data_IF_828040064866
#
_entry.id   IF_828040064866
#
_cell.length_a   1.000
_cell.length_b   1.000
_cell.length_c   1.000
_cell.angle_alpha   90.00
_cell.angle_beta   90.00
_cell.angle_gamma   90.00
#
_symmetry.space_group_name_H-M   'P 1'
#
loop_
_entity.id
_entity.type
_entity.pdbx_description
1 polymer ?
#
# COMPACT_ATOMS: atom_id res chain seq x y z
N UNK A 1 -15.44 -15.65 1.35
CA UNK A 1 -14.11 -15.63 1.31
C UNK A 1 -13.47 -14.35 1.48
N UNK A 2 -13.97 -13.07 1.35
CA UNK A 2 -13.35 -11.99 1.23
C UNK A 2 -13.32 -11.61 2.95
N UNK A 3 -14.11 -12.52 3.94
CA UNK A 3 -14.24 -12.33 5.05
C UNK A 3 -13.04 -13.37 5.58
N UNK A 4 -12.44 -14.43 5.05
CA UNK A 4 -12.15 -15.22 5.69
C UNK A 4 -10.50 -14.08 5.32
N UNK A 5 -9.79 -13.68 3.99
CA UNK A 5 -8.84 -12.93 4.03
C UNK A 5 -8.51 -11.72 5.13
N UNK A 6 -9.98 -11.13 5.51
CA UNK A 6 -9.99 -10.05 6.03
C UNK A 6 -9.71 -10.82 7.60
N UNK A 7 -9.77 -11.94 7.99
CA UNK A 7 -9.93 -12.43 9.56
C UNK A 7 -8.30 -13.02 9.30
N UNK A 8 -7.61 -13.18 8.41
CA UNK A 8 -6.39 -13.45 8.43
C UNK A 8 -5.70 -12.68 7.99
N UNK A 9 -5.65 -11.55 7.94
CA UNK A 9 -4.43 -10.04 7.56
C UNK A 9 -4.73 -9.13 8.02
N UNK A 10 -4.00 -8.30 7.60
CA UNK A 10 -3.67 -7.06 7.75
C UNK A 10 -4.30 -6.09 6.83
N UNK A 11 -5.39 -5.21 7.18
CA UNK A 11 -5.35 -4.02 6.42
C UNK A 11 -4.28 -3.50 5.93
N UNK A 12 -4.16 -3.35 4.80
CA UNK A 12 -2.92 -2.28 4.22
C UNK A 12 -4.03 -1.31 2.90
N UNK A 13 -2.94 0.01 2.85
CA UNK A 13 -3.42 0.47 1.65
C UNK A 13 -2.10 0.58 0.79
N UNK A 14 -2.53 1.10 -0.62
CA UNK A 14 -1.27 1.72 -1.60
C UNK A 14 -2.26 2.32 -2.82
N UNK A 15 -1.31 3.09 -2.83
CA UNK A 15 -2.03 4.27 -3.49
C UNK A 15 -0.97 5.18 -4.50
N UNK A 16 -1.11 6.05 -5.93
CA UNK A 16 -0.58 7.03 -6.43
C UNK A 16 -1.54 8.47 -6.96
N UNK A 17 -0.66 9.33 -6.07
CA UNK A 17 -1.75 10.48 -6.10
C UNK A 17 -0.44 11.61 -6.95
N UNK A 18 -1.36 12.40 -7.83
CA UNK A 18 -0.32 13.18 -8.92
C UNK A 18 -0.52 14.51 -7.78
N UNK A 19 1.21 15.04 -7.07
CA UNK A 19 1.29 15.98 -7.11
C UNK A 19 1.13 17.40 -7.80
N UNK A 20 1.34 18.41 -7.91
CA UNK A 20 1.13 19.28 -8.57
C UNK A 20 2.66 19.65 -9.15
N UNK A 21 3.74 19.52 -8.41
CA UNK A 21 4.87 19.69 -8.51
C UNK A 21 5.89 18.45 -8.69
N UNK A 22 5.59 17.88 -7.81
CA UNK A 22 6.68 16.52 -7.67
C UNK A 22 6.65 15.98 -8.43
N UNK A 23 5.40 15.49 -9.29
CA UNK A 23 4.27 14.35 -10.53
C UNK A 23 4.09 13.04 -9.59
N UNK A 24 3.94 12.14 -9.68
CA UNK A 24 3.22 10.99 -8.88
C UNK A 24 4.38 10.84 -8.14
N UNK A 25 2.99 10.15 -6.85
CA UNK A 25 3.79 9.68 -5.75
C UNK A 25 3.09 8.81 -5.09
N UNK A 26 3.67 8.01 -4.51
CA UNK A 26 3.52 6.39 -3.91
C UNK A 26 2.92 6.14 -2.28
N UNK A 27 1.98 6.21 -2.05
CA UNK A 27 1.36 5.95 -0.31
C UNK A 27 1.47 5.01 -0.06
N UNK A 28 1.85 4.24 1.38
CA UNK A 28 1.52 2.88 1.70
C UNK A 28 1.37 3.13 3.07
N UNK A 29 0.63 2.54 3.52
CA UNK A 29 0.14 2.21 5.16
C UNK A 29 -0.81 1.76 5.18
N UNK A 30 -1.62 1.74 6.55
CA UNK A 30 -2.47 0.89 7.33
C UNK A 30 -3.79 1.57 6.64
N UNK A 31 -4.63 0.40 6.30
CA UNK A 31 -6.14 0.72 6.55
C UNK A 31 -6.89 0.29 7.27
N UNK A 32 -8.17 0.59 7.04
CA UNK A 32 -9.31 0.42 8.64
C UNK A 32 -9.48 1.89 9.23
N UNK A 33 -10.78 1.81 9.70
CA UNK A 33 -11.25 3.12 10.08
C UNK A 33 -10.40 3.48 10.68
N UNK A 34 -9.59 3.01 11.92
CA UNK A 34 -8.59 3.52 13.08
C UNK A 34 -7.50 4.26 12.65
N UNK A 35 -6.75 3.23 11.66
CA UNK A 35 -5.60 3.46 10.54
C UNK A 35 -5.46 4.91 10.10
N UNK A 36 -6.96 4.64 9.33
CA UNK A 36 -6.96 6.08 8.28
C UNK A 36 -7.38 7.50 9.37
N UNK A 37 -8.21 7.56 10.30
CA UNK A 37 -7.91 8.62 11.78
C UNK A 37 -6.30 8.97 11.70
N UNK A 38 -5.63 7.98 11.95
CA UNK A 38 -4.99 7.99 12.71
C UNK A 38 -3.27 8.68 11.74
N UNK A 39 -3.86 8.39 10.23
CA UNK A 39 -2.80 9.17 9.75
C UNK A 39 -1.09 8.12 9.24
N UNK A 40 -1.69 7.17 9.60
CA UNK A 40 -0.20 6.10 9.88
C UNK A 40 0.29 5.66 8.12
N UNK A 41 0.39 6.03 7.65
CA UNK A 41 1.05 6.49 6.41
C UNK A 41 2.79 7.08 6.22
N UNK A 42 2.77 6.57 4.95
CA UNK A 42 4.60 7.11 4.28
C UNK A 42 3.93 7.54 2.88
N UNK A 43 4.52 8.27 2.50
CA UNK A 43 4.69 8.88 0.85
C UNK A 43 5.82 8.75 0.81
N UNK A 44 6.06 7.91 -0.67
CA UNK A 44 7.67 7.43 -1.39
C UNK A 44 7.47 8.41 -3.33
N UNK A 45 8.55 8.41 -3.66
CA UNK A 45 8.30 9.30 -4.71
C UNK A 45 8.99 8.06 -5.64
N UNK A 46 8.08 7.08 -6.42
CA UNK A 46 8.19 6.33 -7.74
C UNK A 46 9.37 6.36 -8.49
N UNK A 47 10.11 5.39 -8.99
CA UNK A 47 9.59 4.26 -8.79
C UNK A 47 10.96 4.12 -7.66
N UNK A 48 10.66 3.11 -6.45
CA UNK A 48 11.50 3.02 -5.48
C UNK A 48 11.74 1.31 -5.31
N UNK A 49 12.55 0.78 -4.59
CA UNK A 49 12.97 -0.23 -4.45
C UNK A 49 12.46 -1.24 -3.54
N UNK A 50 12.56 -2.71 -3.65
CA UNK A 50 12.10 -3.32 -2.36
C UNK A 50 12.74 -2.89 -1.46
N UNK A 51 13.35 -2.94 -0.91
CA UNK A 51 14.49 -2.39 0.16
C UNK A 51 14.01 -1.12 0.90
N UNK A 52 13.63 -0.02 -0.12
CA UNK A 52 13.00 1.29 0.17
C UNK A 52 11.14 1.32 0.73
N UNK A 53 10.65 0.15 0.45
CA UNK A 53 9.67 -0.09 0.15
C UNK A 53 9.45 -0.95 2.31
N UNK A 54 10.50 -1.87 1.86
CA UNK A 54 10.83 -2.26 3.03
C UNK A 54 11.07 -1.30 4.52
N UNK A 55 11.73 -0.70 4.21
CA UNK A 55 12.03 0.55 5.55
C UNK A 55 11.21 1.42 5.23
N UNK A 56 10.19 2.00 4.49
CA UNK A 56 9.13 2.72 4.67
C UNK A 56 7.63 2.04 5.65
N UNK A 57 7.95 0.92 5.89
CA UNK A 57 6.85 -0.26 6.32
C UNK A 57 7.60 0.10 7.97
N UNK A 58 8.77 -0.07 8.04
CA UNK A 58 9.26 -0.05 9.60
C UNK A 58 9.29 1.46 10.15
N UNK A 59 8.77 2.54 9.12
CA UNK A 59 8.78 3.52 10.06
C UNK A 59 6.93 3.88 10.24
N UNK A 60 6.07 2.61 10.38
CA UNK A 60 5.03 3.10 10.43
C UNK A 60 4.48 3.21 12.22
N UNK A 61 3.93 3.74 12.52
CA UNK A 61 3.10 3.56 13.62
C UNK A 61 3.19 2.37 14.42
N UNK A 62 1.99 1.54 13.45
CA UNK A 62 1.25 0.62 14.04
C UNK A 62 2.14 -0.87 13.48
N UNK A 63 3.46 -0.49 12.92
CA UNK A 63 4.11 -1.72 12.71
C UNK A 63 4.28 -2.97 13.37
N UNK A 64 3.97 -3.48 14.99
CA UNK A 64 3.87 -4.08 15.34
C UNK A 64 2.96 -5.45 15.17
N UNK A 65 1.48 -4.48 14.24
CA UNK A 65 0.66 -5.73 13.68
C UNK A 65 1.13 -6.42 12.62
N UNK A 66 2.30 -5.64 11.84
CA UNK A 66 3.10 -6.33 11.00
C UNK A 66 4.03 -7.90 11.86
N UNK A 67 4.37 -7.84 12.97
CA UNK A 67 5.57 -7.99 13.73
C UNK A 67 4.13 -9.40 14.20
N UNK A 68 3.63 -9.81 13.64
CA UNK A 68 2.83 -10.83 14.92
C UNK A 68 1.86 -10.26 15.91
N UNK A 69 1.27 -9.95 15.83
CA UNK A 69 0.72 -9.21 17.03
C UNK A 69 -0.29 -10.00 17.96
N UNK A 70 -0.51 -10.38 18.98
CA UNK A 70 -1.62 -11.33 19.77
C UNK A 70 -1.31 -12.95 19.14
N UNK A 71 -0.06 -13.24 18.74
CA UNK A 71 -0.19 -14.76 18.55
C UNK A 71 0.05 -15.08 17.24
N UNK A 72 -0.82 -13.89 16.22
CA UNK A 72 -0.69 -14.49 15.17
C UNK A 72 0.81 -14.35 14.49
N UNK A 73 0.22 -14.86 12.98
CA UNK A 73 1.81 -15.54 12.66
C UNK A 73 2.30 -13.79 11.76
N UNK A 74 3.49 -13.59 11.72
CA UNK A 74 4.32 -12.46 11.01
C UNK A 74 3.52 -12.42 9.93
N UNK A 75 3.34 -11.11 9.75
CA UNK A 75 3.20 -10.46 7.79
C UNK A 75 4.62 -11.14 7.19
N UNK A 76 3.79 -11.00 5.63
CA UNK A 76 5.19 -11.57 4.84
C UNK A 76 5.42 -10.17 4.33
N UNK A 77 6.67 -9.71 4.89
CA UNK A 77 6.50 -8.29 4.75
C UNK A 77 7.97 -7.97 3.41
N UNK A 78 8.71 -8.83 3.25
CA UNK A 78 8.67 -9.17 1.75
C UNK A 78 7.50 -9.28 0.37
N UNK A 79 6.66 -9.74 0.80
CA UNK A 79 5.61 -9.86 0.08
C UNK A 79 4.87 -8.61 -0.42
N UNK A 80 4.92 -7.60 0.58
CA UNK A 80 3.85 -6.42 0.23
C UNK A 80 5.30 -5.12 -0.22
N UNK A 81 6.74 -5.48 -0.13
CA UNK A 81 7.40 -4.74 -0.56
C UNK A 81 7.72 -5.10 -1.93
N UNK A 82 7.75 -6.08 -2.52
CA UNK A 82 7.81 -6.50 -3.77
C UNK A 82 6.45 -5.91 -4.44
N UNK A 83 5.30 -6.40 -4.29
CA UNK A 83 4.37 -5.42 -4.51
C UNK A 83 4.33 -4.11 -4.63
N UNK A 84 4.65 -3.82 -3.36
CA UNK A 84 4.54 -1.86 -3.60
C UNK A 84 5.72 -1.73 -4.76
N UNK A 85 6.85 -2.10 -4.41
CA UNK A 85 8.25 -1.70 -5.55
C UNK A 85 7.30 -1.71 -7.26
N UNK A 86 6.74 -3.01 -7.50
CA UNK A 86 6.25 -3.11 -8.85
C UNK A 86 5.37 -2.10 -9.13
N UNK A 87 4.43 -1.67 -7.68
CA UNK A 87 3.01 -1.23 -8.14
C UNK A 87 3.41 0.35 -8.40
N UNK A 88 4.78 0.85 -7.65
CA UNK A 88 5.79 1.92 -8.34
C UNK A 88 6.14 2.31 -9.45
N UNK A 89 6.52 1.13 -10.14
CA UNK A 89 7.13 1.09 -11.70
C UNK A 89 6.03 1.37 -12.52
N UNK A 90 5.07 0.72 -12.40
CA UNK A 90 3.40 0.87 -13.01
C UNK A 90 2.80 2.31 -12.94
N UNK A 91 2.99 2.54 -11.77
CA UNK A 91 2.40 3.89 -11.20
C UNK A 91 3.04 5.17 -12.38
N UNK A 92 4.38 5.32 -12.12
CA UNK A 92 5.47 6.18 -12.86
C UNK A 92 4.54 6.07 -14.03
N UNK A 93 5.06 5.07 -14.85
CA UNK A 93 4.21 4.62 -16.21
C UNK A 93 3.07 4.86 -16.95
N UNK A 94 2.43 4.90 -15.70
CA UNK A 94 0.93 5.13 -16.37
C UNK A 94 0.56 6.39 -15.76
N UNK A 95 1.47 7.03 -15.29
CA UNK A 95 0.86 8.33 -14.98
C UNK A 95 0.32 9.90 -15.50
N UNK A 96 0.74 9.35 -17.24
CA UNK A 96 0.77 9.76 -18.01
C UNK A 96 -0.96 10.21 -18.49
N UNK A 97 -1.89 9.23 -18.17
CA UNK A 97 -3.23 8.83 -17.93
C UNK A 97 -3.76 8.94 -17.04
N UNK A 98 -3.53 8.26 -15.84
CA UNK A 98 -4.08 7.84 -15.02
C UNK A 98 -3.61 8.80 -13.82
N UNK A 99 -4.85 9.85 -13.10
CA UNK A 99 -4.01 10.74 -12.23
C UNK A 99 -3.98 10.18 -10.44
N UNK A 100 -5.03 9.23 -10.83
CA UNK A 100 -4.48 8.86 -9.33
C UNK A 100 -5.49 7.29 -9.11
N UNK A 101 -4.45 5.92 -8.50
CA UNK A 101 -4.79 4.84 -8.40
C UNK A 101 -4.86 4.47 -6.48
N UNK A 102 -5.99 3.83 -6.14
CA UNK A 102 -6.19 3.65 -4.66
C UNK A 102 -6.56 2.18 -5.15
N UNK A 103 -5.47 1.67 -3.98
CA UNK A 103 -5.88 -0.25 -3.76
C UNK A 103 -6.24 -0.24 -2.44
N UNK A 104 -7.58 -0.31 -1.92
CA UNK A 104 -7.62 -0.61 -0.30
C UNK A 104 -9.13 -1.07 -0.13
N UNK A 105 -8.55 -2.42 0.43
CA UNK A 105 -7.52 -2.40 1.46
C UNK A 105 -6.64 -3.71 0.53
N UNK A 106 -5.64 -4.08 0.72
CA UNK A 106 -4.68 -4.62 0.40
C UNK A 106 -4.36 -5.77 1.84
N UNK A 107 -4.87 -7.32 1.69
CA UNK A 107 -4.63 -7.80 2.57
C UNK A 107 -3.21 -8.40 2.66
N UNK A 108 -2.95 -8.43 3.69
CA UNK A 108 -1.49 -9.06 4.03
C UNK A 108 -1.58 -9.98 5.08
N UNK A 109 -0.85 -10.89 5.02
CA UNK A 109 -0.79 -11.53 5.77
C UNK A 109 0.57 -12.79 5.63
N UNK A 110 0.64 -13.71 6.55
CA UNK A 110 2.04 -14.86 6.58
C UNK A 110 2.43 -14.98 5.21
N UNK A 111 1.13 -15.62 4.56
CA UNK A 111 1.41 -16.25 3.03
C UNK A 111 0.45 -15.53 2.17
N UNK A 112 0.03 -14.30 2.24
CA UNK A 112 -0.98 -13.75 1.43
C UNK A 112 -0.44 -11.82 1.30
N UNK A 113 -1.21 -11.56 -0.08
CA UNK A 113 -0.85 -10.38 -0.17
C UNK A 113 -1.83 -10.23 -1.16
N UNK A 114 -2.69 -9.40 -1.12
CA UNK A 114 -3.94 -9.60 -2.22
C UNK A 114 -4.73 -7.63 -1.86
N UNK A 115 -4.86 -7.51 -3.50
CA UNK A 115 -5.61 -6.55 -3.56
C UNK A 115 -7.16 -6.81 -3.49
N UNK A 116 -7.51 -6.06 -2.90
CA UNK A 116 -9.34 -6.23 -2.63
C UNK A 116 -10.17 -5.47 -3.92
N UNK A 117 -9.73 -4.51 -3.21
CA UNK A 117 -10.66 -3.47 -4.32
C UNK A 117 -9.67 -2.37 -5.24
N UNK A 118 -9.77 -1.54 -5.94
CA UNK A 118 -9.15 -0.52 -6.76
C UNK A 118 -9.81 -0.13 -7.59
N UNK A 119 -9.23 1.81 -7.00
CA UNK A 119 -9.95 2.80 -7.61
C UNK A 119 -9.09 3.06 -8.60
N UNK A 120 -9.57 4.01 -9.75
CA UNK A 120 -8.47 4.13 -10.38
C UNK A 120 -9.12 5.40 -11.15
N UNK A 121 -8.89 6.93 -10.99
CA UNK A 121 -9.09 8.44 -11.95
C UNK A 121 -7.87 8.52 -13.26
N UNK A 122 -8.52 8.52 -14.31
CA UNK A 122 -7.86 9.19 -15.15
C UNK A 122 -7.62 10.65 -15.16
N UNK A 123 -6.80 11.25 -16.10
CA UNK A 123 -6.36 12.75 -15.84
C UNK A 123 -7.74 13.04 -17.21
N UNK A 124 -8.54 14.31 -16.66
CA UNK A 124 -9.43 14.77 -17.71
C UNK A 124 -8.74 15.38 -19.07
N UNK A 125 -9.72 14.95 -19.90
CA UNK A 125 -9.22 15.32 -21.74
C UNK A 125 -9.95 17.00 -21.73
N UNK A 126 -9.20 17.34 -22.61
CA UNK A 126 -9.43 18.51 -23.06
C UNK A 126 -9.70 18.69 -24.38
#
# INVERSE_FOLDING_TARGET
>A
LARMIQSEGVEMIIGMTTDEQLGPMVTIGFGGYYAEAMNDAVTLMPPFSKEAAKEALGSLKMKTLLDGYRGSEPADLDAFADFASRFSVIALELSNQICEIDLNPVILGNDICIAVDALISLHQQK
#
